data_IF_645711276278
#
_entry.id   IF_645711276278
#
_cell.length_a   1.000
_cell.length_b   1.000
_cell.length_c   1.000
_cell.angle_alpha   90.00
_cell.angle_beta   90.00
_cell.angle_gamma   90.00
#
_symmetry.space_group_name_H-M   'P 1'
#
loop_
_entity.id
_entity.type
_entity.pdbx_description
1 polymer ?
#
# COMPACT_ATOMS: atom_id res chain seq x y z
N UNK A 1 -19.50 12.87 -18.72
CA UNK A 1 -19.84 12.23 -17.51
C UNK A 1 -19.23 10.89 -16.56
N UNK A 2 -18.76 11.66 -15.53
CA UNK A 2 -17.63 11.00 -14.73
C UNK A 2 -18.14 9.29 -14.20
N UNK A 3 -18.26 8.49 -15.30
CA UNK A 3 -17.84 6.60 -14.62
C UNK A 3 -17.85 7.28 -13.28
N UNK A 4 -18.33 6.89 -12.39
CA UNK A 4 -18.19 6.39 -10.83
C UNK A 4 -17.52 5.19 -10.84
N UNK A 5 -16.27 5.19 -10.13
CA UNK A 5 -15.69 3.68 -10.18
C UNK A 5 -17.14 2.98 -9.83
N UNK A 6 -17.09 2.18 -10.68
CA UNK A 6 -17.90 0.87 -10.11
C UNK A 6 -16.92 0.22 -9.39
N UNK A 7 -16.83 0.19 -7.72
CA UNK A 7 -15.70 0.13 -6.71
C UNK A 7 -15.35 -1.28 -7.13
N UNK A 8 -14.08 -1.64 -7.27
CA UNK A 8 -13.37 -3.17 -6.69
C UNK A 8 -14.34 -3.87 -6.47
N UNK A 9 -14.60 -4.68 -6.77
CA UNK A 9 -15.71 -5.95 -6.06
C UNK A 9 -15.23 -5.91 -4.58
N UNK A 10 -15.87 -5.58 -3.92
CA UNK A 10 -15.60 -5.48 -2.27
C UNK A 10 -14.85 -6.60 -2.15
N UNK A 11 -15.20 -7.86 -2.30
CA UNK A 11 -14.71 -9.34 -2.10
C UNK A 11 -13.65 -9.56 -2.67
N UNK A 12 -13.47 -8.77 -4.12
CA UNK A 12 -12.00 -9.19 -4.24
C UNK A 12 -10.83 -8.00 -3.49
N UNK A 13 -11.26 -6.71 -3.08
CA UNK A 13 -10.25 -5.85 -2.02
C UNK A 13 -9.96 -6.81 -1.02
N UNK A 14 -10.97 -7.49 -0.14
CA UNK A 14 -10.71 -7.96 0.88
C UNK A 14 -10.09 -9.11 0.70
N UNK A 15 -10.44 -9.97 -0.17
CA UNK A 15 -9.32 -11.17 -0.43
C UNK A 15 -8.42 -10.92 -0.82
N UNK A 16 -7.92 -9.55 -1.16
CA UNK A 16 -6.50 -9.03 -1.67
C UNK A 16 -5.75 -8.83 -0.45
N UNK A 17 -6.87 -7.82 0.71
CA UNK A 17 -6.27 -7.77 2.27
C UNK A 17 -5.73 -8.82 2.81
N UNK A 18 -6.96 -9.75 2.85
CA UNK A 18 -6.18 -10.91 3.73
C UNK A 18 -4.97 -11.94 3.23
N UNK A 19 -4.43 -11.63 1.48
CA UNK A 19 -3.50 -11.81 1.28
C UNK A 19 -1.89 -11.64 1.87
N UNK A 20 -2.81 -10.34 2.05
CA UNK A 20 -1.20 -9.40 3.11
C UNK A 20 -1.09 -10.16 4.58
N UNK A 21 -1.91 -10.87 5.35
CA UNK A 21 -1.87 -11.12 6.83
C UNK A 21 -0.20 -11.98 6.46
N UNK A 22 0.71 -11.65 7.78
CA UNK A 22 2.03 -12.62 7.60
C UNK A 22 3.29 -11.66 6.59
N UNK A 23 2.73 -10.55 6.05
CA UNK A 23 3.31 -9.70 5.12
C UNK A 23 4.02 -8.75 6.25
N UNK A 24 5.26 -8.87 5.82
CA UNK A 24 6.24 -7.27 6.54
C UNK A 24 6.41 -5.96 5.41
N UNK A 25 6.04 -5.17 6.50
CA UNK A 25 6.12 -3.86 5.82
C UNK A 25 7.77 -3.49 5.78
N UNK A 26 7.94 -3.31 4.66
CA UNK A 26 9.57 -3.33 4.08
C UNK A 26 9.92 -1.60 4.03
N UNK A 27 9.07 -1.05 3.47
CA UNK A 27 9.22 0.59 2.91
C UNK A 27 8.05 1.30 2.78
N UNK A 28 7.87 2.15 3.16
CA UNK A 28 6.50 2.96 2.62
C UNK A 28 6.86 4.49 2.40
N UNK A 29 5.89 4.97 1.38
CA UNK A 29 6.34 6.53 0.70
C UNK A 29 4.77 7.27 0.77
N UNK A 30 4.52 8.75 0.34
CA UNK A 30 3.83 9.34 0.02
C UNK A 30 3.91 10.20 -0.95
N UNK A 31 3.16 10.00 -2.55
CA UNK A 31 3.58 10.26 -3.26
C UNK A 31 2.48 11.63 -2.99
N UNK A 32 1.56 12.08 -2.75
CA UNK A 32 0.73 12.92 -2.13
C UNK A 32 -0.16 12.98 -0.81
N UNK A 33 -0.76 14.39 -0.70
CA UNK A 33 -1.13 14.17 0.66
C UNK A 33 -2.25 13.20 0.98
N UNK A 34 -2.94 12.63 -0.04
CA UNK A 34 -3.50 11.70 -0.18
C UNK A 34 -3.71 10.29 0.16
N UNK A 35 -2.30 10.23 -0.54
CA UNK A 35 -2.28 8.92 -0.83
C UNK A 35 -0.62 8.40 -0.03
N UNK A 36 -1.00 7.41 0.59
CA UNK A 36 0.14 6.53 1.49
C UNK A 36 0.27 4.74 0.49
N UNK A 37 2.00 4.85 0.20
CA UNK A 37 2.02 3.77 -0.14
C UNK A 37 3.05 2.59 0.33
N UNK A 38 2.64 1.52 0.61
CA UNK A 38 3.12 0.58 1.80
C UNK A 38 3.76 -0.61 0.65
N UNK A 39 5.51 -0.62 0.59
CA UNK A 39 5.97 -1.82 0.01
C UNK A 39 5.86 -3.11 1.28
N UNK A 40 5.00 -3.91 0.98
CA UNK A 40 4.92 -5.37 1.50
C UNK A 40 6.05 -6.21 1.03
N UNK A 41 6.85 -7.44 1.70
CA UNK A 41 7.55 -8.08 1.93
C UNK A 41 6.33 -9.58 2.70
N UNK A 42 5.88 -10.41 1.77
CA UNK A 42 5.32 -11.86 1.90
C UNK A 42 6.22 -12.88 1.03
N UNK A 43 6.18 -13.57 2.16
CA UNK A 43 6.90 -15.25 2.06
C UNK A 43 6.61 -15.71 0.55
N UNK A 44 4.99 -15.67 0.37
CA UNK A 44 4.50 -16.89 -0.75
C UNK A 44 4.13 -15.50 -1.95
N UNK A 45 4.12 -14.10 -1.83
CA UNK A 45 3.55 -13.46 -3.37
C UNK A 45 5.14 -12.62 -3.39
N UNK A 46 5.99 -12.97 -2.48
CA UNK A 46 7.14 -12.08 -2.84
C UNK A 46 6.71 -10.36 -2.47
N UNK A 47 6.92 -9.38 -3.59
CA UNK A 47 7.08 -7.97 -2.85
C UNK A 47 5.71 -7.47 -3.50
N UNK A 48 4.60 -6.67 -2.62
CA UNK A 48 3.35 -6.68 -2.80
C UNK A 48 3.07 -4.65 -2.61
N UNK A 49 2.32 -3.96 -3.31
CA UNK A 49 2.44 -2.88 -2.67
C UNK A 49 0.75 -2.42 -2.51
N UNK A 50 0.61 -2.09 -1.55
CA UNK A 50 -0.65 -1.61 -0.94
C UNK A 50 -0.77 -0.15 -0.84
N UNK A 51 -1.70 0.54 -1.78
CA UNK A 51 -2.32 2.06 -1.70
C UNK A 51 -3.32 1.97 -0.76
N UNK A 52 -3.08 3.15 0.05
CA UNK A 52 -3.96 3.75 0.99
C UNK A 52 -4.21 5.27 0.57
N UNK A 53 -5.81 5.08 -0.07
CA UNK A 53 -6.08 6.74 -0.14
C UNK A 53 -7.12 7.13 1.66
N UNK A 54 -6.29 8.35 1.64
CA UNK A 54 -6.72 8.55 3.16
C UNK A 54 -8.12 9.33 3.10
N UNK A 55 -8.67 9.24 1.89
CA UNK A 55 -10.22 9.72 1.36
C UNK A 55 -10.73 8.60 1.92
N UNK A 56 -10.12 7.59 2.44
CA UNK A 56 -11.27 6.34 2.66
C UNK A 56 -10.96 4.62 2.07
N UNK A 57 -10.17 4.45 1.39
CA UNK A 57 -9.79 3.51 0.08
C UNK A 57 -8.37 3.23 0.29
N UNK A 58 -8.29 1.96 0.17
CA UNK A 58 -7.02 0.76 0.66
C UNK A 58 -7.32 -0.21 -0.74
N UNK A 59 -6.24 -0.48 -1.65
CA UNK A 59 -6.24 -1.24 -2.81
C UNK A 59 -4.80 -1.78 -2.88
N UNK A 60 -4.84 -3.13 -3.06
CA UNK A 60 -3.34 -3.77 -3.83
C UNK A 60 -3.16 -3.59 -5.16
N UNK A 61 -1.75 -2.99 -5.27
CA UNK A 61 -1.17 -2.82 -6.61
C UNK A 61 -0.11 -3.80 -6.97
N UNK A 62 0.45 -4.60 -8.31
CA UNK A 62 1.40 -5.05 -8.89
C UNK A 62 2.01 -4.06 -9.71
N UNK A 63 1.79 -2.55 -9.85
CA UNK A 63 2.30 -1.91 -10.77
C UNK A 63 3.36 -1.07 -10.04
N UNK A 64 4.49 -0.90 -10.80
CA UNK A 64 5.29 0.17 -9.94
C UNK A 64 5.00 1.02 -10.20
N UNK A 65 4.52 2.03 -8.96
CA UNK A 65 4.20 3.84 -8.96
C UNK A 65 5.53 4.39 -8.57
N UNK A 66 5.93 5.05 -9.97
CA UNK A 66 7.52 5.56 -9.40
C UNK A 66 6.96 6.66 -8.28
N UNK A 67 7.25 7.16 -6.93
CA UNK A 67 7.65 7.31 -6.10
C UNK A 67 8.79 7.72 -5.46
N UNK A 68 8.91 9.31 -4.97
CA UNK A 68 10.27 9.20 -4.21
C UNK A 68 10.14 9.01 -2.70
N UNK A 69 10.80 7.96 -2.39
CA UNK A 69 10.39 7.27 -1.01
C UNK A 69 11.50 8.44 -0.67
N UNK A 70 10.98 8.83 0.52
CA UNK A 70 11.93 9.67 1.76
C UNK A 70 11.63 8.72 3.04
N UNK A 71 13.06 7.49 2.59
CA UNK A 71 13.76 6.89 4.23
C UNK A 71 13.93 7.93 4.87
N UNK A 72 12.97 8.50 6.03
CA UNK A 72 13.64 8.62 7.50
C UNK A 72 13.88 7.51 7.95
N UNK A 73 15.20 7.27 7.94
CA UNK A 73 15.55 5.95 8.53
C UNK A 73 15.10 6.89 10.72
N UNK A 74 14.32 6.26 10.94
CA UNK A 74 14.00 6.52 12.64
C UNK A 74 14.89 5.38 13.41
N UNK A 75 15.89 5.97 13.35
CA UNK A 75 17.05 5.45 14.18
C UNK A 75 16.79 6.06 15.78
N UNK A 76 16.27 5.54 16.19
CA UNK A 76 15.64 5.75 17.88
C UNK A 76 17.06 5.70 18.48
N UNK A 77 17.85 6.84 18.88
CA UNK A 77 18.43 6.43 19.71
C UNK A 77 17.94 6.03 21.16
N UNK A 78 18.42 5.26 21.37
CA UNK A 78 18.16 5.00 22.54
C UNK A 78 19.52 5.36 24.09
N UNK A 79 19.07 6.35 24.67
CA UNK A 79 19.81 7.03 25.49
C UNK A 79 19.49 5.87 26.71
#
# INVERSE_FOLDING_TARGET
>A
MKKALTGPDIGQLVRGWQSLIGSRVDQFGRPDLNTVILKLRSRERGTVRLLVDLSGWAYITTRFIKYRIKSRCLCSKSS
#
